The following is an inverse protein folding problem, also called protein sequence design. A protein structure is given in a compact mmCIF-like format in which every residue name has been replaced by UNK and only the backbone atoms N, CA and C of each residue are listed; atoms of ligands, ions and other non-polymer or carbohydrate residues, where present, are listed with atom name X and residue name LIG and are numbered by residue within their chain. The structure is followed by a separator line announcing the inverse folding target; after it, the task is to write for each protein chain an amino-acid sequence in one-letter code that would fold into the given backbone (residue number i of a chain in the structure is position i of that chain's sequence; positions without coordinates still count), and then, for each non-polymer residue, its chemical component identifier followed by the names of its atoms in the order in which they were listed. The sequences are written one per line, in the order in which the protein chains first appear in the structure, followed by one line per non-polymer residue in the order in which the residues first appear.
data_IF_162169246250
#
_entry.id   IF_162169246250
#
_cell.length_a   1.000
_cell.length_b   1.000
_cell.length_c   1.000
_cell.angle_alpha   90.00
_cell.angle_beta   90.00
_cell.angle_gamma   90.00
#
_symmetry.space_group_name_H-M   'P 1'
#
loop_
_entity.id
_entity.type
_entity.pdbx_description
1 polymer ?
#
# COMPACT_ATOMS: atom_id res chain seq x y z
N UNK A 1 -16.64 1.31 47.60
CA UNK A 1 -16.04 1.76 45.58
C UNK A 1 -15.88 0.26 45.12
N UNK A 2 -16.80 0.09 44.28
CA UNK A 2 -17.01 -1.14 43.55
C UNK A 2 -15.92 -0.59 42.15
N UNK A 3 -14.61 -1.16 42.10
CA UNK A 3 -13.76 -1.46 41.18
C UNK A 3 -14.84 -1.79 39.71
N UNK A 4 -15.39 -1.48 39.08
CA UNK A 4 -15.72 -2.47 37.71
C UNK A 4 -14.53 -2.65 36.95
N UNK A 5 -14.17 -3.97 37.31
CA UNK A 5 -13.27 -4.57 35.94
C UNK A 5 -13.97 -4.79 34.77
N UNK A 6 -13.76 -3.85 33.86
CA UNK A 6 -14.09 -3.93 32.31
C UNK A 6 -13.61 -5.43 32.18
N UNK A 7 -14.65 -6.28 32.27
CA UNK A 7 -14.70 -7.77 31.22
C UNK A 7 -14.46 -7.75 30.22
N UNK A 8 -12.97 -7.96 29.58
CA UNK A 8 -12.42 -7.14 28.08
C UNK A 8 -12.75 -8.45 27.48
N UNK A 9 -13.59 -8.08 26.09
CA UNK A 9 -14.25 -9.22 25.52
C UNK A 9 -12.99 -9.41 24.51
N UNK A 10 -12.80 -10.73 24.94
CA UNK A 10 -11.09 -11.02 24.33
C UNK A 10 -11.82 -11.90 22.88
N UNK A 11 -12.94 -11.96 23.25
CA UNK A 11 -13.76 -12.32 21.46
C UNK A 11 -13.70 -11.46 20.35
N UNK A 12 -13.82 -10.38 20.27
CA UNK A 12 -13.73 -8.99 19.55
C UNK A 12 -12.60 -8.67 19.48
N UNK A 13 -11.64 -8.39 20.30
CA UNK A 13 -10.34 -8.30 20.27
C UNK A 13 -9.63 -8.90 19.30
N UNK A 14 -9.54 -10.22 19.67
CA UNK A 14 -9.54 -11.15 18.67
C UNK A 14 -9.45 -11.40 17.19
N UNK A 15 -10.93 -10.50 17.24
CA UNK A 15 -12.09 -10.49 15.81
C UNK A 15 -10.64 -9.08 15.21
N UNK A 16 -10.58 -8.30 16.12
CA UNK A 16 -9.99 -6.82 15.27
C UNK A 16 -8.93 -7.10 14.75
N UNK A 17 -8.10 -7.85 15.83
CA UNK A 17 -6.42 -8.08 15.84
C UNK A 17 -6.48 -8.90 14.33
N UNK A 18 -6.95 -10.22 14.40
CA UNK A 18 -7.55 -10.93 12.87
C UNK A 18 -7.78 -10.10 11.70
N UNK A 19 -8.70 -9.54 12.11
CA UNK A 19 -8.88 -8.02 10.61
C UNK A 19 -7.88 -7.20 10.56
N UNK A 20 -6.91 -6.95 11.10
CA UNK A 20 -5.97 -6.07 11.10
C UNK A 20 -4.76 -7.17 10.49
N UNK A 21 -4.37 -8.02 10.98
CA UNK A 21 -3.56 -8.89 10.03
C UNK A 21 -4.05 -8.90 8.62
N UNK A 22 -5.16 -9.20 8.55
CA UNK A 22 -5.69 -9.46 7.08
C UNK A 22 -5.24 -8.33 6.15
N UNK A 23 -5.93 -6.99 6.57
CA UNK A 23 -5.67 -5.91 6.20
C UNK A 23 -4.03 -5.64 5.41
N UNK A 24 -3.49 -5.49 6.84
CA UNK A 24 -2.00 -5.37 6.60
C UNK A 24 -0.82 -6.77 5.35
N UNK A 25 -1.30 -7.86 5.83
CA UNK A 25 -1.19 -8.99 4.53
C UNK A 25 -1.60 -8.56 3.48
N UNK A 26 -3.07 -7.77 2.62
CA UNK A 26 -3.68 -7.75 1.66
C UNK A 26 -2.48 -6.31 0.73
N UNK A 27 -2.23 -5.23 2.20
CA UNK A 27 -1.88 -3.97 1.56
C UNK A 27 -0.05 -4.52 1.21
N UNK A 28 0.09 -5.66 1.95
CA UNK A 28 1.97 -5.85 1.63
C UNK A 28 2.23 -6.61 0.13
N UNK A 29 0.99 -7.93 0.06
CA UNK A 29 0.82 -8.45 -1.01
C UNK A 29 0.60 -7.58 -2.29
N UNK A 30 -0.27 -6.60 -2.10
CA UNK A 30 -0.67 -5.29 -3.23
C UNK A 30 0.48 -4.88 -3.65
N UNK A 31 1.53 -4.08 -2.99
CA UNK A 31 2.85 -3.61 -2.92
C UNK A 31 3.73 -4.33 -3.48
N UNK A 32 3.90 -5.51 -3.01
CA UNK A 32 4.70 -6.05 -3.46
C UNK A 32 4.71 -6.88 -5.22
N UNK A 33 3.16 -8.03 -5.26
CA UNK A 33 2.99 -8.19 -6.02
C UNK A 33 2.41 -7.21 -7.22
N UNK A 34 1.95 -6.28 -7.06
CA UNK A 34 1.34 -5.11 -7.86
C UNK A 34 1.98 -4.19 -7.98
N UNK A 35 2.45 -3.13 -7.25
CA UNK A 35 3.31 -1.97 -7.32
C UNK A 35 4.62 -1.70 -7.84
N UNK A 36 5.42 -2.50 -6.92
CA UNK A 36 7.16 -3.21 -7.49
C UNK A 36 7.16 -3.53 -8.51
N UNK A 37 6.28 -4.55 -9.31
CA UNK A 37 6.26 -5.20 -10.54
C UNK A 37 5.98 -4.10 -11.77
N UNK A 38 5.12 -3.59 -11.29
CA UNK A 38 4.43 -2.20 -12.54
C UNK A 38 5.48 -1.53 -12.15
N UNK A 39 5.99 -0.43 -11.51
CA UNK A 39 7.37 -0.05 -11.25
C UNK A 39 8.03 -0.07 -12.18
N UNK A 40 8.93 -1.34 -11.69
CA UNK A 40 9.82 -1.77 -13.15
C UNK A 40 9.37 -2.08 -14.43
N UNK A 41 8.18 -2.42 -14.84
CA UNK A 41 7.70 -2.49 -15.75
C UNK A 41 7.86 -1.35 -16.78
N UNK A 42 7.15 -0.56 -16.03
CA UNK A 42 6.89 1.21 -16.46
C UNK A 42 8.48 2.01 -16.43
N UNK A 43 9.79 1.34 -15.73
CA UNK A 43 10.48 1.89 -15.69
C UNK A 43 11.42 1.35 -17.21
N UNK A 44 11.15 0.44 -17.48
CA UNK A 44 11.81 -0.26 -18.63
C UNK A 44 11.37 0.27 -19.72
N UNK A 45 9.79 0.37 -19.63
CA UNK A 45 9.21 1.04 -21.26
C UNK A 45 9.42 2.52 -21.60
N UNK A 46 9.81 3.08 -20.32
CA UNK A 46 9.51 4.90 -20.48
C UNK A 46 10.62 5.15 -19.90
N UNK A 47 11.75 4.12 -19.78
CA UNK A 47 13.19 4.56 -19.23
C UNK A 47 13.41 5.06 -18.01
N UNK A 48 14.29 5.42 -16.97
CA UNK A 48 14.34 6.20 -15.62
C UNK A 48 13.64 7.79 -15.65
N UNK A 49 12.84 7.87 -14.55
CA UNK A 49 12.25 9.39 -14.00
C UNK A 49 13.61 10.17 -13.69
N UNK A 50 13.87 11.25 -13.65
CA UNK A 50 14.92 12.08 -13.57
C UNK A 50 14.48 12.47 -12.12
N UNK A 51 15.50 12.77 -11.52
CA UNK A 51 15.34 12.78 -10.03
C UNK A 51 14.28 14.21 -9.92
N UNK A 52 14.25 15.06 -10.25
CA UNK A 52 13.22 16.37 -10.44
C UNK A 52 12.15 15.51 -10.15
N UNK A 53 11.50 14.71 -10.77
CA UNK A 53 10.02 14.24 -11.29
C UNK A 53 9.74 13.15 -10.32
N UNK A 54 10.67 12.52 -9.48
CA UNK A 54 10.64 11.65 -8.02
C UNK A 54 10.27 12.52 -7.60
N UNK A 55 11.00 13.76 -6.86
CA UNK A 55 10.61 14.48 -5.82
C UNK A 55 9.17 15.07 -5.82
N UNK A 56 8.81 15.95 -7.23
CA UNK A 56 7.55 16.00 -7.06
C UNK A 56 6.20 15.33 -7.31
N UNK A 57 6.62 14.13 -7.92
CA UNK A 57 5.25 12.84 -7.92
C UNK A 57 5.66 11.45 -7.33
N UNK A 58 6.70 10.85 -6.93
CA UNK A 58 7.13 9.90 -6.35
C UNK A 58 7.36 9.07 -7.59
N UNK A 59 7.24 7.63 -7.64
CA UNK A 59 7.96 6.86 -8.09
C UNK A 59 6.41 6.62 -9.73
N UNK A 60 5.48 7.47 -9.46
CA UNK A 60 4.14 7.45 -10.69
C UNK A 60 4.28 7.35 -12.19
N UNK A 61 4.48 6.92 -12.95
CA UNK A 61 4.65 6.77 -14.10
C UNK A 61 3.22 6.85 -15.03
N UNK A 62 2.15 6.97 -14.19
CA UNK A 62 0.95 7.15 -14.57
C UNK A 62 0.69 8.40 -15.67
N UNK A 63 1.40 9.59 -15.11
CA UNK A 63 1.52 10.91 -16.35
C UNK A 63 2.35 10.63 -17.82
N UNK A 64 3.48 9.26 -17.56
CA UNK A 64 3.74 9.12 -18.96
C UNK A 64 3.25 8.29 -19.45
N UNK A 65 2.39 7.56 -18.73
CA UNK A 65 1.53 6.48 -19.70
C UNK A 65 0.11 6.95 -20.63
N UNK A 66 -0.31 8.26 -19.71
CA UNK A 66 -1.25 8.78 -20.35
C UNK A 66 -0.31 9.89 -21.64
N UNK A 67 0.31 10.35 -21.58
CA UNK A 67 1.00 10.91 -22.90
C UNK A 67 1.47 10.19 -23.94
N UNK A 68 1.87 8.47 -23.70
CA UNK A 68 1.46 7.37 -24.78
C UNK A 68 0.39 7.09 -25.41
N UNK A 69 -1.05 7.39 -24.62
CA UNK A 69 -2.50 6.91 -25.09
C UNK A 69 -2.94 8.18 -25.91
N UNK A 70 -2.08 9.38 -26.16
CA UNK A 70 -2.32 10.65 -27.03
C UNK A 70 -2.17 10.49 -28.33
#
# INVERSE_FOLDING_TARGET
MTHKEHDVDWTYENCSLVGLYMVMTFALLYHLCYTLPKYQINKFRYGPMSDEYIRKFGHDYSQLITKDNK
#
